data_IF_409019633896
#
_entry.id   IF_409019633896
#
_cell.length_a   1.000
_cell.length_b   1.000
_cell.length_c   1.000
_cell.angle_alpha   90.00
_cell.angle_beta   90.00
_cell.angle_gamma   90.00
#
_symmetry.space_group_name_H-M   'P 1'
#
loop_
_entity.id
_entity.type
_entity.pdbx_description
1 polymer ?
#
# COMPACT_ATOMS: atom_id res chain seq x y z
N UNK A 1 3.08 -22.01 -4.76
CA UNK A 1 2.32 -22.54 -3.84
C UNK A 1 0.95 -21.64 -3.12
N UNK A 2 1.58 -20.47 -2.56
CA UNK A 2 0.51 -19.58 -2.22
C UNK A 2 -0.56 -19.00 -2.87
N UNK A 3 -0.45 -18.90 -4.07
CA UNK A 3 -1.48 -18.44 -4.74
C UNK A 3 -2.59 -19.58 -5.05
N UNK A 4 -2.70 -20.97 -4.79
CA UNK A 4 -3.91 -21.91 -4.60
C UNK A 4 -4.01 -21.73 -3.20
N UNK A 5 -3.75 -21.50 -2.56
CA UNK A 5 -4.34 -21.23 -0.87
C UNK A 5 -5.31 -20.23 -0.88
N UNK A 6 -4.91 -19.03 -1.11
CA UNK A 6 -5.60 -17.90 -1.07
C UNK A 6 -6.92 -17.87 -2.01
N UNK A 7 -7.04 -18.87 -3.32
CA UNK A 7 -8.21 -19.05 -3.88
C UNK A 7 -9.15 -20.59 -3.03
N UNK A 8 -8.93 -20.87 -2.13
CA UNK A 8 -9.52 -22.32 -1.53
C UNK A 8 -10.06 -21.77 -0.54
N UNK A 9 -8.84 -20.78 0.32
CA UNK A 9 -9.61 -19.97 1.87
C UNK A 9 -10.00 -18.78 1.66
N UNK A 10 -9.98 -18.09 0.51
CA UNK A 10 -10.33 -16.46 1.20
C UNK A 10 -11.57 -16.48 -0.65
N UNK A 11 -11.42 -17.41 -1.34
CA UNK A 11 -12.30 -17.26 -2.82
C UNK A 11 -12.12 -15.80 -3.60
N UNK A 12 -10.73 -15.11 -3.24
CA UNK A 12 -10.13 -13.95 -4.02
C UNK A 12 -9.02 -14.53 -4.69
N UNK A 13 -8.40 -14.43 -5.60
CA UNK A 13 -7.21 -14.31 -6.82
C UNK A 13 -6.53 -12.72 -5.72
N UNK A 14 -5.49 -13.28 -4.78
CA UNK A 14 -4.54 -12.03 -4.44
C UNK A 14 -3.48 -12.69 -5.13
N UNK A 15 -3.03 -11.24 -5.55
CA UNK A 15 -1.48 -11.37 -5.69
C UNK A 15 -0.10 -10.48 -4.47
N UNK A 16 0.99 -11.06 -4.60
CA UNK A 16 1.74 -10.59 -3.96
C UNK A 16 1.62 -9.16 -3.53
N UNK A 17 1.99 -8.77 -4.78
CA UNK A 17 1.75 -6.80 -5.28
C UNK A 17 0.67 -6.44 -5.19
N UNK A 18 -0.63 -7.04 -5.24
CA UNK A 18 -2.04 -6.52 -4.34
C UNK A 18 -1.78 -6.51 -3.10
N UNK A 19 -1.42 -7.40 -2.02
CA UNK A 19 -0.94 -7.36 -1.12
C UNK A 19 0.30 -5.94 -0.38
N UNK A 20 0.72 -6.05 -1.16
CA UNK A 20 1.87 -4.94 -0.92
C UNK A 20 1.18 -3.37 -0.96
N UNK A 21 0.47 -3.53 -2.15
CA UNK A 21 -0.81 -2.54 -2.15
C UNK A 21 -1.32 -1.83 -1.10
N UNK A 22 -2.65 -2.90 -0.63
CA UNK A 22 -3.61 -2.97 0.54
C UNK A 22 -2.48 -2.28 1.95
N UNK A 23 -1.09 -3.11 1.69
CA UNK A 23 -0.73 -2.27 3.55
C UNK A 23 -0.33 -1.07 2.73
N UNK A 24 -0.03 -0.49 2.23
CA UNK A 24 0.90 0.83 1.64
C UNK A 24 -0.25 1.37 1.83
N UNK A 25 -1.38 1.79 1.10
CA UNK A 25 -3.06 2.27 1.64
C UNK A 25 -3.22 2.29 2.53
N UNK A 26 -3.46 1.16 3.27
CA UNK A 26 -3.68 0.91 4.81
C UNK A 26 -2.59 1.94 5.81
N UNK A 27 -1.95 1.81 5.91
CA UNK A 27 -0.90 2.47 6.43
C UNK A 27 -0.64 4.22 6.71
N UNK A 28 -1.06 4.92 4.48
CA UNK A 28 -0.95 5.99 4.56
C UNK A 28 -2.44 6.64 4.54
N UNK A 29 -3.22 5.52 5.12
CA UNK A 29 -4.96 5.79 5.53
C UNK A 29 -5.03 6.29 6.92
N UNK A 30 -3.86 5.56 7.63
CA UNK A 30 -3.87 5.29 9.01
C UNK A 30 -3.10 6.76 9.53
N UNK A 31 -2.37 7.43 8.52
CA UNK A 31 -1.56 8.41 8.71
C UNK A 31 -0.81 8.56 8.78
N UNK A 32 -0.03 7.09 8.42
CA UNK A 32 1.32 7.20 8.56
C UNK A 32 2.16 8.09 7.45
N UNK A 33 3.50 8.54 7.75
CA UNK A 33 3.97 9.96 6.72
C UNK A 33 4.74 8.78 5.72
N UNK A 34 4.52 9.42 4.36
CA UNK A 34 4.79 8.59 2.91
C UNK A 34 6.22 8.04 3.01
N UNK A 35 6.99 8.87 3.54
CA UNK A 35 8.70 8.11 3.77
C UNK A 35 8.93 7.54 4.46
N UNK A 36 8.18 7.26 5.33
CA UNK A 36 8.24 6.31 6.50
C UNK A 36 7.61 5.25 5.84
N UNK A 37 6.59 4.98 4.69
CA UNK A 37 5.80 3.54 4.15
C UNK A 37 6.62 3.50 2.75
N UNK A 38 7.16 4.70 2.41
CA UNK A 38 8.42 4.22 1.60
C UNK A 38 9.64 3.31 1.64
N UNK A 39 10.04 3.61 2.99
CA UNK A 39 10.97 2.87 3.20
C UNK A 39 10.82 1.74 4.05
N UNK A 40 9.74 1.61 4.75
CA UNK A 40 8.76 0.46 4.62
C UNK A 40 8.76 -0.83 3.91
N UNK A 41 8.37 -0.29 2.51
CA UNK A 41 8.08 -1.17 1.50
C UNK A 41 8.99 -0.99 0.87
N UNK A 42 10.66 -0.68 0.69
CA UNK A 42 11.32 -0.84 0.25
C UNK A 42 11.46 -0.20 -1.26
N UNK A 43 10.41 0.61 -1.28
CA UNK A 43 10.24 1.60 -2.67
C UNK A 43 11.34 2.34 -3.10
N UNK A 44 12.44 2.03 -4.12
CA UNK A 44 13.64 2.91 -4.50
C UNK A 44 12.85 3.98 -5.32
N UNK A 45 11.51 3.97 -6.25
CA UNK A 45 11.14 5.69 -6.34
C UNK A 45 9.77 5.75 -5.37
N UNK A 46 9.94 7.30 -5.02
CA UNK A 46 8.46 7.66 -4.47
C UNK A 46 7.59 7.58 -4.95
N UNK A 47 7.16 7.66 -6.35
CA UNK A 47 6.07 8.16 -7.23
C UNK A 47 5.08 6.70 -7.28
N UNK A 48 5.74 5.49 -6.87
CA UNK A 48 5.21 4.68 -6.62
C UNK A 48 4.37 4.40 -5.14
N UNK A 49 4.73 5.18 -3.82
CA UNK A 49 4.19 5.38 -2.55
C UNK A 49 3.15 6.32 -3.00
N UNK A 50 3.41 8.03 -4.11
CA UNK A 50 2.59 8.46 -3.75
C UNK A 50 1.27 8.13 -4.87
N UNK A 51 1.44 7.13 -5.46
CA UNK A 51 0.54 6.23 -6.26
C UNK A 51 -0.93 6.17 -4.71
N UNK A 52 -0.20 5.64 -3.76
CA UNK A 52 -1.42 5.07 -2.73
C UNK A 52 -2.49 6.52 -2.20
N UNK A 53 -1.80 7.25 -2.31
CA UNK A 53 -2.48 9.06 -1.82
C UNK A 53 -3.85 9.01 -2.54
N UNK A 54 -3.72 9.09 -3.81
CA UNK A 54 -4.97 9.52 -4.93
C UNK A 54 -6.04 8.03 -4.29
N UNK A 55 -5.94 7.48 -3.28
CA UNK A 55 -6.77 6.08 -3.05
C UNK A 55 -7.36 6.71 -1.06
N UNK A 56 -6.70 7.17 -0.72
CA UNK A 56 -6.97 7.96 0.53
C UNK A 56 -7.73 9.33 0.55
N UNK A 57 -8.43 9.86 -0.74
CA UNK A 57 -9.48 10.85 -0.56
C UNK A 57 -8.91 12.30 -0.02
N UNK A 58 -8.07 11.84 1.11
CA UNK A 58 -6.91 13.24 1.31
C UNK A 58 -6.57 14.27 0.81
N UNK A 59 -6.42 15.44 0.71
CA UNK A 59 -5.31 15.98 -0.11
C UNK A 59 -4.25 16.32 0.63
N UNK A 60 -2.77 16.35 0.19
CA UNK A 60 -1.66 15.95 0.11
C UNK A 60 -1.09 17.64 1.87
N UNK A 61 -2.22 17.97 2.11
CA UNK A 61 -2.11 19.08 2.81
C UNK A 61 -1.13 18.69 4.25
N UNK A 62 -1.34 17.02 4.42
CA UNK A 62 -0.84 16.80 5.87
C UNK A 62 -0.30 15.60 6.18
N UNK A 63 0.77 15.50 5.10
CA UNK A 63 2.15 14.98 5.15
C UNK A 63 2.66 15.89 5.02
N UNK A 64 3.47 16.71 5.87
CA UNK A 64 4.06 17.78 6.10
C UNK A 64 4.69 17.24 7.21
N UNK A 65 6.24 16.98 7.52
CA UNK A 65 7.23 17.59 7.96
C UNK A 65 8.55 17.91 6.85
#
# INVERSE_FOLDING_TARGET
>A
MLHRLSEQVLGVKWHPHALRHACGVRLINSGVDLRIVQQYLGHANIQNTVAYTALTGRPFERLVF
#
